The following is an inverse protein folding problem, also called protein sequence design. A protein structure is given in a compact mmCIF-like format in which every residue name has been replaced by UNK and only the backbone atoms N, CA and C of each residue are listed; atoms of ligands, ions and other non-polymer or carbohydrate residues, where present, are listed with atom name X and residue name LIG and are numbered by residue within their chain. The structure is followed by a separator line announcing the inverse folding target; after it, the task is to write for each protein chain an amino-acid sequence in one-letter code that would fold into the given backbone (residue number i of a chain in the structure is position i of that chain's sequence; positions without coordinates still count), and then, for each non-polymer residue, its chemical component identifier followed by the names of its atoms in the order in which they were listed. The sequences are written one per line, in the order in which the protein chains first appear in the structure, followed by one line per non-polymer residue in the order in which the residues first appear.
data_IF_992126660756
#
_entry.id   IF_992126660756
#
_cell.length_a   1.000
_cell.length_b   1.000
_cell.length_c   1.000
_cell.angle_alpha   90.00
_cell.angle_beta   90.00
_cell.angle_gamma   90.00
#
_symmetry.space_group_name_H-M   'P 1'
#
loop_
_entity.id
_entity.type
_entity.pdbx_description
1 polymer ?
#
# COMPACT_ATOMS: atom_id res chain seq x y z
N UNK A 1 12.00 10.05 -12.14
CA UNK A 1 11.02 8.98 -11.36
C UNK A 1 9.65 9.25 -12.09
N UNK A 2 9.04 9.38 -12.67
CA UNK A 2 7.56 10.01 -12.70
C UNK A 2 7.28 8.60 -14.06
N UNK A 3 8.28 8.28 -14.66
CA UNK A 3 8.84 7.83 -16.33
C UNK A 3 8.34 6.10 -15.79
N UNK A 4 9.00 6.10 -14.59
CA UNK A 4 9.04 4.24 -13.94
C UNK A 4 8.16 3.99 -13.13
N UNK A 5 7.46 5.05 -12.56
CA UNK A 5 6.43 4.94 -11.59
C UNK A 5 5.12 4.18 -12.73
N UNK A 6 5.17 5.49 -13.24
CA UNK A 6 3.85 4.95 -15.16
C UNK A 6 4.35 3.88 -15.72
N UNK A 7 5.19 3.36 -15.45
CA UNK A 7 5.60 2.22 -16.22
C UNK A 7 5.26 0.95 -15.45
N UNK A 8 5.88 0.98 -14.05
CA UNK A 8 5.08 0.24 -13.47
C UNK A 8 3.89 -0.35 -13.30
N UNK A 9 3.14 0.73 -12.96
CA UNK A 9 1.19 1.13 -12.71
C UNK A 9 0.62 0.68 -13.88
N UNK A 10 1.73 0.59 -15.15
CA UNK A 10 0.40 0.06 -16.43
C UNK A 10 1.17 -1.69 -16.81
N UNK A 11 1.87 -1.81 -16.07
CA UNK A 11 2.56 -3.25 -16.05
C UNK A 11 1.28 -3.93 -14.41
N UNK A 12 1.16 -3.49 -13.49
CA UNK A 12 0.51 -3.85 -12.77
C UNK A 12 -1.33 -3.99 -13.29
N UNK A 13 -1.71 -2.43 -13.68
CA UNK A 13 -2.90 -1.95 -14.26
C UNK A 13 -3.24 -3.48 -15.19
N UNK A 14 -2.45 -3.97 -16.17
CA UNK A 14 -2.92 -5.18 -17.16
C UNK A 14 -2.85 -6.69 -16.48
N UNK A 15 -2.35 -6.57 -15.43
CA UNK A 15 -2.41 -8.07 -14.41
C UNK A 15 -3.35 -8.30 -13.22
N UNK A 16 -3.93 -6.43 -13.28
CA UNK A 16 -4.72 -6.52 -12.19
C UNK A 16 -6.14 -6.96 -12.77
N UNK A 17 -7.08 -7.58 -11.45
CA UNK A 17 -8.72 -8.03 -12.00
C UNK A 17 -9.62 -7.17 -11.74
N UNK A 18 -11.05 -7.07 -11.86
CA UNK A 18 -11.50 -6.17 -11.87
C UNK A 18 -12.13 -6.35 -10.33
N UNK A 19 -11.54 -7.14 -9.14
CA UNK A 19 -12.24 -7.16 -8.13
C UNK A 19 -10.64 -8.27 -7.63
N UNK A 20 -10.27 -7.20 -6.29
CA UNK A 20 -9.09 -7.95 -5.52
C UNK A 20 -9.17 -7.51 -4.48
N UNK A 21 -8.25 -8.01 -3.22
CA UNK A 21 -8.44 -7.70 -1.70
C UNK A 21 -7.46 -6.63 -1.52
N UNK A 22 -7.94 -6.35 -0.27
CA UNK A 22 -6.26 -4.93 -0.02
C UNK A 22 -5.86 -5.55 1.01
N UNK A 23 -4.44 -5.19 0.94
CA UNK A 23 -3.41 -5.86 2.23
C UNK A 23 -2.92 -4.33 2.85
N UNK A 24 -3.04 -3.62 4.22
CA UNK A 24 -2.21 -3.00 4.56
C UNK A 24 -0.74 -3.32 5.61
N UNK A 25 0.16 -3.38 5.09
CA UNK A 25 1.52 -3.29 5.84
C UNK A 25 2.28 -2.37 6.44
N UNK A 26 2.73 -2.40 7.93
CA UNK A 26 3.12 -1.40 8.39
C UNK A 26 4.58 -1.58 8.16
N UNK A 27 5.72 -0.33 7.54
CA UNK A 27 7.04 -0.93 7.65
C UNK A 27 7.84 0.68 7.96
N UNK A 28 8.99 0.28 9.14
CA UNK A 28 9.59 0.85 9.58
C UNK A 28 11.23 1.54 8.59
N UNK A 29 11.27 2.39 8.33
CA UNK A 29 12.81 2.54 8.49
C UNK A 29 13.62 3.86 8.69
N UNK A 30 14.42 3.95 9.21
CA UNK A 30 15.59 4.63 9.99
C UNK A 30 14.35 5.75 10.76
N UNK A 31 13.49 5.14 11.71
CA UNK A 31 12.56 5.59 12.72
C UNK A 31 11.51 6.75 11.71
N UNK A 32 11.13 6.62 10.57
CA UNK A 32 10.15 6.75 9.62
C UNK A 32 8.95 5.36 9.44
N UNK A 33 7.84 5.61 10.08
CA UNK A 33 6.31 4.67 9.74
C UNK A 33 6.30 4.89 8.48
N UNK A 34 6.23 4.03 7.73
CA UNK A 34 5.26 3.73 6.55
C UNK A 34 4.08 3.23 6.84
N UNK A 35 3.07 3.19 5.79
CA UNK A 35 2.17 2.13 5.74
C UNK A 35 2.22 1.89 3.86
N UNK A 36 1.91 0.24 3.59
CA UNK A 36 2.07 -0.21 2.51
C UNK A 36 0.41 -0.95 2.10
N UNK A 37 0.24 -0.18 1.09
CA UNK A 37 -0.94 -0.79 0.27
C UNK A 37 -0.66 -2.03 -0.80
N UNK A 38 -0.92 -2.60 -0.47
CA UNK A 38 -1.19 -4.17 -1.60
C UNK A 38 -2.36 -4.28 -1.83
N UNK A 39 -2.87 -4.73 -3.50
CA UNK A 39 -3.86 -6.04 -3.73
C UNK A 39 -3.26 -6.98 -3.65
N UNK A 40 -4.32 -7.64 -3.80
CA UNK A 40 -4.21 -9.21 -3.37
C UNK A 40 -5.08 -9.87 -4.25
N UNK A 41 -4.20 -10.76 -4.98
CA UNK A 41 -5.47 -11.19 -6.01
C UNK A 41 -4.71 -12.93 -6.49
N UNK A 42 -5.47 -13.47 -7.03
CA UNK A 42 -5.12 -14.70 -7.78
C UNK A 42 -5.28 -14.35 -9.81
N UNK A 43 -4.55 -14.69 -10.12
CA UNK A 43 -4.59 -14.57 -11.44
C UNK A 43 -3.93 -15.57 -12.22
N UNK A 44 -4.03 -16.53 -13.36
CA UNK A 44 -3.94 -18.07 -13.33
C UNK A 44 -4.07 -18.87 -12.57
N UNK A 45 -4.54 -18.87 -11.27
CA UNK A 45 -4.40 -19.65 -10.15
C UNK A 45 -2.47 -19.64 -9.35
N UNK A 46 -2.29 -18.07 -9.43
CA UNK A 46 -1.10 -18.00 -8.89
C UNK A 46 -1.53 -16.82 -7.73
N UNK A 47 -1.39 -16.64 -6.97
CA UNK A 47 -1.53 -15.30 -5.79
C UNK A 47 -0.49 -14.22 -5.99
N UNK A 48 -0.65 -13.15 -6.13
CA UNK A 48 -0.13 -11.87 -6.68
C UNK A 48 -0.55 -10.95 -5.44
N UNK A 49 0.97 -9.91 -4.96
CA UNK A 49 0.60 -9.49 -4.32
C UNK A 49 1.48 -8.06 -4.55
N UNK A 50 0.44 -7.12 -5.51
CA UNK A 50 1.25 -5.98 -6.61
C UNK A 50 1.13 -4.70 -5.13
N UNK A 51 2.44 -3.69 -5.14
CA UNK A 51 1.83 -2.79 -4.24
C UNK A 51 1.08 -2.06 -4.96
N UNK A 52 0.78 -0.68 -4.41
CA UNK A 52 -0.15 0.21 -5.05
C UNK A 52 0.46 1.41 -4.81
N UNK A 53 0.63 1.53 -3.18
CA UNK A 53 0.59 2.94 -2.53
C UNK A 53 2.02 2.38 -1.58
N UNK A 54 2.62 3.34 -1.42
CA UNK A 54 3.50 3.42 0.12
C UNK A 54 3.81 4.92 0.40
N UNK A 55 3.15 5.47 1.31
CA UNK A 55 3.07 6.82 2.18
C UNK A 55 3.81 6.57 3.50
N UNK A 56 4.95 7.78 4.10
CA UNK A 56 5.12 7.81 5.70
C UNK A 56 4.03 7.98 6.18
N UNK A 57 3.64 7.84 7.28
CA UNK A 57 2.98 8.07 8.48
C UNK A 57 3.54 9.49 9.19
N UNK A 58 2.55 10.41 8.88
CA UNK A 58 2.93 11.85 9.48
C UNK A 58 3.37 11.93 10.87
N UNK A 59 4.55 11.80 11.06
CA UNK A 59 5.37 11.97 12.47
C UNK A 59 4.80 12.58 13.29
N UNK A 60 3.51 13.16 14.01
CA UNK A 60 3.09 13.91 15.33
C UNK A 60 3.52 13.33 16.39
N UNK A 61 4.38 13.76 17.18
CA UNK A 61 5.25 12.95 17.99
C UNK A 61 4.14 12.34 19.15
N UNK A 62 2.56 12.38 18.91
CA UNK A 62 1.42 11.78 19.61
C UNK A 62 1.23 10.58 19.00
N UNK A 63 1.47 10.09 17.87
CA UNK A 63 0.86 9.34 16.30
C UNK A 63 1.00 7.58 17.29
N UNK A 64 -0.16 7.37 17.57
CA UNK A 64 -0.90 6.00 17.87
C UNK A 64 -0.22 4.93 16.66
N UNK A 65 1.23 4.83 17.00
CA UNK A 65 1.35 3.60 15.78
C UNK A 65 0.93 2.03 15.98
N UNK A 66 -0.11 2.03 16.84
CA UNK A 66 -1.03 0.96 16.71
C UNK A 66 -2.10 0.43 15.83
N UNK A 67 -2.69 -0.43 15.19
CA UNK A 67 -3.83 -0.67 14.26
C UNK A 67 -4.84 0.22 14.02
N UNK A 68 -5.09 1.24 15.51
CA UNK A 68 -6.10 2.17 15.34
C UNK A 68 -5.43 3.75 14.81
N UNK A 69 -4.08 3.87 15.02
CA UNK A 69 -3.56 5.18 14.07
C UNK A 69 -3.19 4.66 12.73
N UNK A 70 -3.20 3.63 12.47
CA UNK A 70 -3.00 2.76 10.79
C UNK A 70 -4.77 3.10 10.55
N UNK A 71 -5.87 2.71 10.94
CA UNK A 71 -6.92 2.47 10.51
C UNK A 71 -7.45 4.12 10.24
N UNK A 72 -6.86 5.09 11.55
CA UNK A 72 -7.67 6.49 11.02
C UNK A 72 -7.00 7.19 9.87
N UNK A 73 -5.76 6.75 9.53
CA UNK A 73 -4.88 7.32 8.62
C UNK A 73 -5.61 6.75 6.89
N UNK A 74 -6.12 5.26 7.25
CA UNK A 74 -6.27 5.15 6.00
C UNK A 74 -7.96 5.51 5.68
N UNK A 75 -8.61 5.39 6.79
CA UNK A 75 -9.89 6.37 6.55
C UNK A 75 -9.87 7.65 5.89
N UNK A 76 -8.38 8.21 5.76
CA UNK A 76 -8.80 9.65 5.31
C UNK A 76 -8.11 9.67 3.76
N UNK A 77 -7.84 8.40 3.11
CA UNK A 77 -7.19 8.04 1.72
C UNK A 77 -8.47 7.43 0.99
N UNK A 78 -9.51 6.99 1.33
CA UNK A 78 -10.33 5.87 1.06
C UNK A 78 -11.76 7.30 1.10
#
# INVERSE_FOLDING_TARGET
MGSLARSVERVIAAEMPDRFGLIFDGWTHASEHYIAVYARCEVDCVAKTPPLCIAPLLNDEEEDLLARGHMAFLATML
#
